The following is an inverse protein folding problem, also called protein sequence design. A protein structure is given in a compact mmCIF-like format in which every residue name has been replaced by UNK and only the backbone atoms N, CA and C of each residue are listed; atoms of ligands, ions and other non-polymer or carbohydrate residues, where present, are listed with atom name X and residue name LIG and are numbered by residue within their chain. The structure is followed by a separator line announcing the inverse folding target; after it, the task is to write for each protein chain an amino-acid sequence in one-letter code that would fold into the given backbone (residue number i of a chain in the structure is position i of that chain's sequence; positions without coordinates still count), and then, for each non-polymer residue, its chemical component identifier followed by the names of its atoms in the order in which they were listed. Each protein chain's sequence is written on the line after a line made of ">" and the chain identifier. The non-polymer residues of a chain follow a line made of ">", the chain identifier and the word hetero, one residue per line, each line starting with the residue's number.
data_IF_096235084189
#
_entry.id   IF_096235084189
#
_cell.length_a   1.000
_cell.length_b   1.000
_cell.length_c   1.000
_cell.angle_alpha   90.00
_cell.angle_beta   90.00
_cell.angle_gamma   90.00
#
_symmetry.space_group_name_H-M   'P 1'
#
loop_
_entity.id
_entity.type
_entity.pdbx_description
1 polymer ?
#
# COMPACT_ATOMS: atom_id res chain seq x y z
N UNK A 1 53.27 -29.13 37.40
CA UNK A 1 51.48 -28.94 37.77
C UNK A 1 51.37 -27.53 37.79
N UNK A 2 50.19 -26.80 37.32
CA UNK A 2 49.54 -25.61 36.78
C UNK A 2 49.92 -24.65 36.28
N UNK A 3 50.01 -23.14 35.66
CA UNK A 3 48.98 -23.47 34.31
C UNK A 3 49.25 -22.20 33.75
N UNK A 4 49.79 -22.03 32.46
CA UNK A 4 49.94 -20.95 31.62
C UNK A 4 48.50 -20.47 31.02
N UNK A 5 48.36 -19.24 31.17
CA UNK A 5 47.54 -18.28 30.64
C UNK A 5 47.87 -16.82 29.95
N UNK A 6 48.29 -16.76 28.97
CA UNK A 6 48.14 -15.49 27.94
C UNK A 6 47.12 -15.01 27.54
N UNK A 7 47.80 -13.81 27.59
CA UNK A 7 46.66 -12.50 27.11
C UNK A 7 46.57 -12.83 25.96
N UNK A 8 45.55 -12.83 25.84
CA UNK A 8 44.65 -12.98 24.26
C UNK A 8 44.17 -11.56 24.11
N UNK A 9 44.74 -10.41 23.32
CA UNK A 9 44.41 -9.45 22.75
C UNK A 9 43.80 -9.82 21.82
N UNK A 10 42.32 -9.71 21.95
CA UNK A 10 41.43 -10.38 20.67
C UNK A 10 40.93 -8.94 20.27
N UNK A 11 41.68 -8.38 19.09
CA UNK A 11 41.43 -7.11 18.11
C UNK A 11 39.73 -7.36 17.36
N UNK A 12 38.78 -6.28 18.04
CA UNK A 12 38.00 -5.50 16.62
C UNK A 12 38.06 -4.41 16.74
N UNK A 13 39.00 -3.94 15.82
CA UNK A 13 39.50 -2.42 15.24
C UNK A 13 38.52 -2.56 13.79
N UNK A 14 37.66 -1.50 13.73
CA UNK A 14 37.72 -0.62 12.76
C UNK A 14 36.57 -1.86 10.97
N UNK A 15 35.25 -1.47 11.20
CA UNK A 15 35.01 -1.13 9.77
C UNK A 15 33.73 -0.18 10.50
N UNK A 16 34.01 0.94 9.99
CA UNK A 16 33.55 1.94 9.04
C UNK A 16 32.20 2.77 9.45
N UNK A 17 32.22 4.08 9.29
CA UNK A 17 31.32 4.88 8.69
C UNK A 17 29.59 4.77 9.06
N UNK A 18 29.37 5.52 9.70
CA UNK A 18 29.32 7.11 8.96
C UNK A 18 27.70 7.13 8.29
N UNK A 19 26.91 5.97 8.59
CA UNK A 19 25.74 6.58 7.84
C UNK A 19 24.35 6.65 9.10
N UNK A 20 24.29 8.01 9.06
CA UNK A 20 22.46 8.06 8.92
C UNK A 20 22.03 7.52 8.00
N UNK A 21 20.99 6.52 8.45
CA UNK A 21 19.95 6.02 7.64
C UNK A 21 19.21 7.15 7.22
N UNK A 22 19.85 8.30 6.05
CA UNK A 22 18.93 9.42 4.99
C UNK A 22 18.26 8.25 4.67
N UNK A 23 16.65 8.31 5.10
CA UNK A 23 15.52 7.53 4.68
C UNK A 23 15.74 8.14 3.32
N UNK A 24 15.83 7.30 2.29
CA UNK A 24 15.99 7.95 0.68
C UNK A 24 14.67 9.03 0.80
N UNK A 25 15.20 9.56 -0.07
CA UNK A 25 13.44 10.80 -0.30
C UNK A 25 12.63 9.38 -1.12
N UNK A 26 11.53 9.23 -0.70
CA UNK A 26 10.43 7.82 -1.25
C UNK A 26 10.65 8.87 -2.53
N UNK A 27 10.41 7.96 -3.85
CA UNK A 27 10.44 8.61 -5.17
C UNK A 27 9.06 9.46 -4.98
N UNK A 28 8.85 10.86 -5.75
CA UNK A 28 7.73 11.70 -4.99
C UNK A 28 7.18 11.68 -6.37
N UNK A 29 5.68 11.57 -6.32
CA UNK A 29 4.66 11.70 -7.53
C UNK A 29 5.16 12.90 -7.86
N UNK A 30 5.36 13.30 -8.95
CA UNK A 30 4.84 14.77 -10.18
C UNK A 30 3.67 15.02 -9.66
N UNK A 31 4.78 16.54 -9.45
CA UNK A 31 3.25 17.28 -8.88
C UNK A 31 2.01 17.92 -10.51
N UNK A 32 0.90 16.93 -10.43
CA UNK A 32 0.23 16.73 -10.96
C UNK A 32 -0.82 17.83 -10.85
N UNK A 33 -1.62 18.85 -11.70
CA UNK A 33 -2.63 19.31 -11.32
C UNK A 33 -3.93 18.71 -11.52
N UNK A 34 -4.33 18.63 -10.64
CA UNK A 34 -5.76 17.48 -10.32
C UNK A 34 -7.17 18.45 -11.15
N UNK A 35 -7.27 18.50 -12.45
CA UNK A 35 -8.34 19.15 -13.02
C UNK A 35 -9.77 19.01 -12.41
N UNK A 36 -10.09 17.85 -12.15
CA UNK A 36 -11.25 17.11 -11.45
C UNK A 36 -10.92 15.84 -10.94
N UNK A 37 -12.13 15.81 -9.82
CA UNK A 37 -12.23 14.04 -9.35
C UNK A 37 -13.37 13.58 -9.53
N UNK A 38 -13.12 12.29 -10.42
CA UNK A 38 -14.48 11.75 -10.67
C UNK A 38 -14.63 10.25 -9.71
N UNK A 39 -15.97 10.12 -9.23
CA UNK A 39 -15.97 9.52 -8.60
C UNK A 39 -17.12 8.27 -9.33
N UNK A 40 -16.41 7.01 -9.52
CA UNK A 40 -17.65 6.66 -10.00
C UNK A 40 -18.88 6.05 -8.62
N UNK A 41 -20.38 6.58 -10.19
CA UNK A 41 -21.04 5.63 -9.14
C UNK A 41 -21.29 4.49 -8.75
N UNK A 42 -20.40 3.09 -9.14
CA UNK A 42 -20.38 2.38 -8.60
C UNK A 42 -19.93 1.74 -7.25
N UNK A 43 -19.08 3.23 -6.74
CA UNK A 43 -18.73 3.18 -5.33
C UNK A 43 -19.40 3.13 -4.23
N UNK A 44 -19.49 2.05 -3.60
CA UNK A 44 -20.63 1.79 -2.27
C UNK A 44 -21.76 1.79 -2.45
N UNK A 45 -21.96 0.35 -2.97
CA UNK A 45 -23.29 -0.27 -2.34
C UNK A 45 -23.29 -1.49 -3.45
N UNK A 46 -23.72 -2.61 -1.86
CA UNK A 46 -23.99 -3.63 -1.86
C UNK A 46 -22.71 -5.28 -2.19
N UNK A 47 -22.32 -4.53 -0.75
CA UNK A 47 -21.18 -5.82 -0.43
C UNK A 47 -21.17 -5.87 1.17
N UNK A 48 -21.66 -7.35 2.02
CA UNK A 48 -21.70 -7.85 3.02
C UNK A 48 -19.60 -7.96 3.71
N UNK A 49 -19.26 -7.42 4.49
CA UNK A 49 -17.65 -7.36 4.94
C UNK A 49 -18.06 -8.51 4.58
N UNK A 50 -16.59 -9.10 4.07
CA UNK A 50 -15.62 -10.20 3.55
C UNK A 50 -14.65 -10.35 4.94
N UNK A 51 -14.65 -11.98 5.00
CA UNK A 51 -13.64 -12.24 5.63
C UNK A 51 -12.31 -13.32 4.70
N UNK A 52 -11.04 -13.28 4.61
CA UNK A 52 -10.31 -13.90 4.31
C UNK A 52 -9.33 -14.24 5.59
N UNK A 53 -8.68 -15.00 5.19
CA UNK A 53 -7.74 -15.56 6.31
C UNK A 53 -6.17 -15.15 6.01
N UNK A 54 -5.50 -14.63 6.45
CA UNK A 54 -4.42 -13.83 6.24
C UNK A 54 -3.22 -13.98 5.37
N UNK A 55 -3.65 -15.83 5.44
CA UNK A 55 -2.26 -17.08 5.13
C UNK A 55 -3.40 -17.76 4.29
N UNK A 56 -3.71 -17.19 2.44
CA UNK A 56 -4.48 -17.89 2.11
C UNK A 56 -3.96 -18.18 0.46
N UNK A 57 -4.57 -18.53 -0.35
CA UNK A 57 -4.66 -18.56 -2.03
C UNK A 57 -4.92 -17.25 -2.01
N UNK A 58 -5.95 -16.34 -1.50
CA UNK A 58 -6.19 -15.08 -2.17
C UNK A 58 -5.27 -14.08 -0.89
N UNK A 59 -3.87 -14.74 0.10
CA UNK A 59 -4.27 -13.43 1.14
C UNK A 59 -2.37 -14.15 1.24
N UNK A 60 -1.65 -13.10 1.34
CA UNK A 60 0.08 -13.21 2.08
C UNK A 60 0.35 -12.54 2.87
N UNK A 61 1.56 -13.08 4.18
CA UNK A 61 1.58 -12.50 5.10
C UNK A 61 3.62 -12.59 4.82
N UNK A 62 4.16 -11.39 4.85
CA UNK A 62 5.63 -10.97 4.39
C UNK A 62 6.21 -12.01 5.50
N UNK A 63 7.70 -12.66 5.36
CA UNK A 63 8.62 -13.23 6.35
C UNK A 63 8.99 -12.02 7.43
N UNK A 64 8.35 -12.21 8.61
CA UNK A 64 9.01 -11.52 9.92
C UNK A 64 7.97 -10.65 10.48
N UNK A 65 6.55 -10.54 9.61
CA UNK A 65 5.78 -9.79 9.77
C UNK A 65 4.55 -10.35 11.17
N UNK A 66 4.34 -9.46 12.39
CA UNK A 66 4.31 -10.22 13.14
C UNK A 66 2.90 -9.25 14.04
N UNK A 67 1.64 -9.94 14.14
CA UNK A 67 0.52 -9.34 14.07
C UNK A 67 0.20 -9.29 15.98
N UNK A 68 -0.47 -8.27 16.21
CA UNK A 68 -0.38 -7.98 18.09
C UNK A 68 -1.92 -7.15 18.17
N UNK A 69 -3.07 -7.56 19.38
CA UNK A 69 -4.30 -7.15 19.23
C UNK A 69 -4.00 -5.57 20.39
N UNK A 70 -5.10 -5.27 20.69
CA UNK A 70 -5.01 -3.24 21.12
C UNK A 70 -4.09 -3.68 22.42
N UNK A 71 -4.72 -4.98 23.23
CA UNK A 71 -3.98 -5.92 24.28
C UNK A 71 -2.62 -5.91 24.19
N UNK A 72 -1.50 -5.83 23.44
CA UNK A 72 -0.06 -6.31 23.18
C UNK A 72 -0.31 -7.86 23.06
N UNK A 73 -1.17 -8.76 22.51
CA UNK A 73 -0.91 -9.83 22.66
C UNK A 73 -0.45 -10.02 21.11
N UNK A 74 0.25 -11.08 21.48
CA UNK A 74 0.50 -11.63 19.80
C UNK A 74 -0.30 -12.43 19.51
N UNK A 75 -0.52 -12.25 17.98
CA UNK A 75 -1.59 -13.49 17.36
C UNK A 75 -0.65 -14.33 16.43
N UNK A 76 -0.95 -15.29 15.84
CA UNK A 76 -0.88 -16.44 15.13
C UNK A 76 -0.86 -15.87 13.70
N UNK A 77 -0.44 -15.49 12.59
CA UNK A 77 -0.77 -15.10 11.11
C UNK A 77 -2.16 -16.20 10.66
N UNK A 78 -2.21 -17.42 11.10
CA UNK A 78 -3.43 -18.45 10.69
C UNK A 78 -4.93 -17.92 11.40
N UNK A 79 -4.34 -17.50 12.59
CA UNK A 79 -5.51 -17.13 13.50
C UNK A 79 -6.00 -15.75 12.90
N UNK A 80 -5.22 -15.00 12.01
CA UNK A 80 -5.33 -13.72 11.69
C UNK A 80 -6.42 -13.75 10.08
N UNK A 81 -7.53 -12.60 10.23
CA UNK A 81 -8.63 -12.56 8.68
C UNK A 81 -8.56 -11.28 8.59
N UNK A 82 -7.92 -10.86 7.41
CA UNK A 82 -8.06 -9.66 6.48
C UNK A 82 -9.72 -9.59 6.13
N UNK A 83 -10.41 -8.34 6.85
CA UNK A 83 -11.79 -8.26 6.86
C UNK A 83 -11.80 -7.15 5.68
N UNK A 84 -12.26 -6.96 5.03
CA UNK A 84 -12.76 -5.84 4.08
C UNK A 84 -14.00 -5.94 3.97
N UNK A 85 -14.77 -4.20 3.73
CA UNK A 85 -16.12 -3.83 3.83
C UNK A 85 -15.68 -2.58 2.73
N UNK A 86 -16.78 -2.34 1.92
CA UNK A 86 -17.09 -1.65 1.17
C UNK A 86 -17.15 -0.59 1.62
N UNK A 87 -16.70 0.67 1.11
CA UNK A 87 -16.69 2.44 1.53
C UNK A 87 -18.03 2.96 1.83
N UNK A 88 -19.05 3.63 2.70
CA UNK A 88 -20.26 4.33 2.09
C UNK A 88 -19.75 4.99 1.02
N UNK A 89 -20.09 5.65 0.13
CA UNK A 89 -20.36 6.77 -1.16
C UNK A 89 -20.12 8.09 -0.32
N UNK A 90 -19.80 8.44 0.98
CA UNK A 90 -19.71 9.65 1.97
C UNK A 90 -18.43 9.45 2.01
N UNK A 91 -18.02 8.66 2.60
CA UNK A 91 -16.51 8.09 2.69
C UNK A 91 -15.81 8.07 1.24
N UNK A 92 -16.12 7.72 0.63
CA UNK A 92 -15.07 7.41 -0.95
C UNK A 92 -15.14 9.42 -1.30
N UNK A 93 -16.58 10.01 -1.12
CA UNK A 93 -16.14 11.36 -1.84
C UNK A 93 -15.23 12.22 -0.35
N UNK A 94 -15.14 12.01 0.56
CA UNK A 94 -14.04 12.29 1.47
C UNK A 94 -12.72 12.20 1.48
N UNK A 95 -12.61 10.62 0.85
CA UNK A 95 -11.51 10.23 0.57
C UNK A 95 -10.69 10.35 -0.55
N UNK A 96 -11.81 10.47 -1.19
CA UNK A 96 -11.36 11.33 -3.15
C UNK A 96 -11.00 12.95 -2.84
N UNK A 97 -11.53 13.80 -2.10
CA UNK A 97 -11.65 14.94 -1.97
C UNK A 97 -10.17 15.32 -1.18
N UNK A 98 -9.71 14.31 0.16
CA UNK A 98 -8.73 14.40 0.29
C UNK A 98 -7.34 14.11 -0.21
N UNK A 99 -7.39 13.32 -0.83
CA UNK A 99 -6.63 12.76 -1.79
C UNK A 99 -6.15 13.93 -2.98
N UNK A 100 -7.32 14.21 -3.79
CA UNK A 100 -6.95 15.86 -4.79
C UNK A 100 -5.87 17.10 -3.69
N UNK A 101 -6.53 16.98 -2.92
CA UNK A 101 -6.26 17.68 -1.77
C UNK A 101 -4.91 17.61 -1.56
N UNK A 102 -4.53 16.30 -1.16
CA UNK A 102 -2.90 15.82 -0.79
C UNK A 102 -2.16 16.20 -2.09
N UNK A 103 -2.89 15.84 -3.68
CA UNK A 103 -1.70 15.57 -4.36
C UNK A 103 -1.53 17.14 -4.49
N UNK A 104 -2.56 18.12 -4.69
CA UNK A 104 -2.20 19.75 -4.65
C UNK A 104 -1.26 20.31 -3.85
N UNK A 105 -1.16 20.07 -2.60
CA UNK A 105 -0.44 20.18 -1.30
C UNK A 105 0.97 20.29 -1.42
N UNK A 106 1.70 21.01 -0.87
CA UNK A 106 2.86 21.36 -0.82
C UNK A 106 3.36 20.46 0.53
N UNK A 107 2.19 20.43 1.28
CA UNK A 107 2.32 20.00 3.18
C UNK A 107 2.06 18.32 3.55
N UNK A 108 1.29 18.10 2.05
CA UNK A 108 0.73 16.44 2.44
C UNK A 108 1.60 15.27 1.39
N UNK A 109 2.46 14.73 1.81
CA UNK A 109 3.17 14.02 1.03
C UNK A 109 2.32 12.57 0.55
N UNK A 110 2.52 12.21 -0.54
CA UNK A 110 2.32 11.01 -1.18
C UNK A 110 3.04 10.01 -1.03
N UNK A 111 3.74 9.22 -0.63
CA UNK A 111 4.98 8.09 -0.56
C UNK A 111 4.05 7.22 -1.34
N UNK A 112 5.40 6.84 -2.57
CA UNK A 112 5.59 6.15 -3.04
C UNK A 112 5.99 4.11 -2.99
N UNK A 113 5.84 3.27 -3.00
CA UNK A 113 5.85 2.03 -2.51
C UNK A 113 6.01 1.08 -3.62
N UNK A 114 5.57 1.62 -4.40
CA UNK A 114 4.96 0.82 -5.47
C UNK A 114 6.62 0.62 -6.54
N UNK A 115 7.83 0.78 -6.38
CA UNK A 115 9.28 0.61 -6.72
C UNK A 115 9.67 1.90 -8.18
N UNK A 116 8.15 2.21 -8.74
CA UNK A 116 8.45 3.47 -9.81
C UNK A 116 9.50 4.62 -9.37
N UNK A 117 9.82 5.25 -10.32
CA UNK A 117 10.96 6.56 -10.09
C UNK A 117 9.81 7.99 -10.17
N UNK A 118 8.80 7.65 -10.57
CA UNK A 118 7.20 8.20 -11.23
C UNK A 118 6.23 7.56 -11.20
N UNK A 119 5.07 8.31 -10.54
CA UNK A 119 3.41 7.67 -10.80
C UNK A 119 2.83 8.81 -10.94
N UNK A 120 2.05 8.80 -12.09
CA UNK A 120 0.75 9.09 -12.71
C UNK A 120 -0.28 8.75 -11.82
N UNK A 121 -1.39 9.87 -11.19
CA UNK A 121 -2.65 9.65 -10.67
C UNK A 121 -3.80 10.18 -11.40
N UNK A 122 -3.40 10.82 -12.50
CA UNK A 122 -4.59 11.28 -13.22
C UNK A 122 -4.29 10.79 -14.66
N UNK A 123 -5.64 10.69 -15.21
CA UNK A 123 -5.23 10.59 -16.87
C UNK A 123 -4.67 11.16 -17.91
N UNK A 124 -4.91 11.14 -18.73
CA UNK A 124 -3.93 12.27 -19.96
C UNK A 124 -5.36 13.57 -19.79
N UNK A 125 -6.26 13.59 -19.45
CA UNK A 125 -7.15 14.64 -19.23
C UNK A 125 -6.82 15.49 -17.78
N UNK A 126 -5.93 14.96 -17.15
CA UNK A 126 -5.67 15.47 -15.74
C UNK A 126 -7.15 15.50 -14.66
N UNK A 127 -7.77 14.16 -14.36
CA UNK A 127 -8.93 13.77 -13.85
C UNK A 127 -7.94 12.48 -13.09
N UNK A 128 -8.71 12.83 -11.47
CA UNK A 128 -8.28 11.59 -10.86
C UNK A 128 -9.55 10.66 -10.99
N UNK A 129 -9.53 9.87 -11.73
CA UNK A 129 -10.69 8.58 -11.61
C UNK A 129 -10.64 7.56 -10.51
N UNK A 130 -11.39 7.60 -9.44
CA UNK A 130 -11.83 6.53 -8.66
C UNK A 130 -12.91 5.72 -8.91
N UNK A 131 -12.27 4.37 -8.68
CA UNK A 131 -13.57 3.57 -9.52
C UNK A 131 -13.36 1.99 -8.13
N UNK A 132 -13.28 2.61 -6.78
CA UNK A 132 -13.29 1.79 -5.93
C UNK A 132 -12.67 2.21 -4.28
N UNK A 133 -13.77 1.69 -3.30
CA UNK A 133 -12.86 2.67 -1.99
C UNK A 133 -13.25 1.39 -1.01
N UNK A 134 -12.43 0.61 -0.12
CA UNK A 134 -12.74 -0.27 0.37
C UNK A 134 -12.02 -0.12 1.91
N UNK A 135 -12.25 -0.11 3.00
CA UNK A 135 -12.02 -0.12 4.31
C UNK A 135 -11.19 -1.95 4.41
N UNK A 136 -9.94 -2.21 4.66
CA UNK A 136 -9.38 -2.86 5.01
C UNK A 136 -8.58 -3.01 6.47
N UNK A 137 -9.08 -4.14 7.36
CA UNK A 137 -9.25 -4.25 8.53
C UNK A 137 -8.40 -5.55 8.57
N UNK A 138 -7.59 -6.18 9.79
CA UNK A 138 -7.40 -7.44 10.43
C UNK A 138 -7.89 -7.50 11.52
N UNK A 139 -8.81 -8.87 11.59
CA UNK A 139 -8.96 -9.18 13.12
C UNK A 139 -9.19 -10.77 13.56
N UNK A 140 -9.05 -10.63 15.01
CA UNK A 140 -9.02 -12.15 14.86
C UNK A 140 -10.68 -13.02 15.07
N UNK A 141 -10.66 -14.16 14.94
CA UNK A 141 -11.73 -14.96 14.95
C UNK A 141 -13.02 -14.24 15.97
N UNK A 142 -12.34 -13.66 16.86
CA UNK A 142 -13.36 -13.24 17.66
C UNK A 142 -13.55 -11.47 17.59
N UNK A 143 -13.78 -11.47 16.23
CA UNK A 143 -13.53 -10.05 15.82
C UNK A 143 -12.80 -8.81 16.60
N UNK A 144 -12.10 -9.68 17.39
CA UNK A 144 -10.95 -8.58 17.96
C UNK A 144 -9.89 -7.78 16.75
N UNK A 145 -9.86 -6.38 16.79
CA UNK A 145 -8.60 -5.73 15.65
C UNK A 145 -7.37 -5.87 16.13
N UNK A 146 -6.48 -6.32 14.62
CA UNK A 146 -5.27 -6.84 14.97
C UNK A 146 -4.72 -5.72 14.28
N UNK A 147 -3.24 -5.20 14.65
CA UNK A 147 -2.10 -4.45 14.59
C UNK A 147 -1.05 -5.43 13.65
N UNK A 148 0.09 -4.95 12.90
CA UNK A 148 1.07 -5.54 12.04
C UNK A 148 1.67 -5.28 11.64
N UNK A 149 3.50 -5.35 11.71
CA UNK A 149 4.39 -4.50 11.80
C UNK A 149 4.91 -4.70 10.40
N UNK A 150 4.80 -5.50 9.48
CA UNK A 150 5.26 -6.29 8.25
C UNK A 150 4.33 -5.67 6.92
N UNK A 151 4.15 -6.56 6.48
CA UNK A 151 3.39 -6.50 4.90
C UNK A 151 2.99 -7.71 4.87
N UNK A 152 1.46 -7.32 4.25
CA UNK A 152 0.44 -8.29 4.17
C UNK A 152 -0.06 -8.09 2.34
N UNK A 153 -0.53 -9.47 1.91
CA UNK A 153 -0.91 -9.00 0.59
C UNK A 153 -2.45 -9.40 0.63
N UNK A 154 -3.52 -8.76 -0.24
CA UNK A 154 -4.98 -9.02 -0.24
C UNK A 154 -5.36 -9.46 -1.84
N UNK A 155 -5.62 -9.95 -1.97
CA UNK A 155 -6.06 -10.03 -3.25
C UNK A 155 -7.79 -10.41 -3.41
N UNK A 156 -8.00 -9.69 -4.78
CA UNK A 156 -9.69 -9.67 -5.30
C UNK A 156 -9.98 -9.45 -6.63
N UNK A 157 -10.99 -10.26 -7.00
CA UNK A 157 -11.73 -9.79 -8.27
C UNK A 157 -11.48 -8.70 -8.62
N UNK A 158 -10.98 -8.54 -10.21
CA UNK A 158 -10.67 -6.91 -10.96
C UNK A 158 -11.87 -6.26 -11.19
N UNK A 159 -13.05 -7.32 -11.63
CA UNK A 159 -13.99 -6.66 -11.64
C UNK A 159 -14.81 -6.02 -11.01
N UNK A 160 -14.55 -6.73 -9.66
CA UNK A 160 -15.08 -6.08 -7.86
C UNK A 160 -14.52 -4.83 -7.72
N UNK A 161 -13.16 -4.16 -7.85
CA UNK A 161 -12.50 -3.09 -7.93
C UNK A 161 -13.17 -2.46 -8.90
N UNK A 162 -13.15 -2.76 -10.59
CA UNK A 162 -13.90 -2.22 -11.62
C UNK A 162 -14.92 -1.82 -11.38
N UNK A 163 -16.30 -2.21 -10.89
CA UNK A 163 -17.49 -2.20 -11.01
C UNK A 163 -18.60 -2.33 -11.79
N UNK A 164 -17.53 -3.34 -12.77
CA UNK A 164 -17.81 -3.57 -14.06
C UNK A 164 -17.36 -2.95 -15.12
N UNK A 165 -16.64 -1.98 -15.10
CA UNK A 165 -15.57 -1.22 -15.74
C UNK A 165 -14.19 -2.35 -16.97
N UNK A 166 -14.03 -2.31 -17.69
CA UNK A 166 -12.76 -2.79 -18.37
C UNK A 166 -11.67 -1.40 -18.47
N UNK A 167 -10.35 -1.88 -18.08
CA UNK A 167 -9.05 -1.43 -18.31
C UNK A 167 -9.16 -1.08 -19.90
N UNK A 168 -9.07 0.27 -19.88
CA UNK A 168 -8.98 0.60 -21.47
C UNK A 168 -6.84 0.16 -22.05
N UNK A 169 -6.82 0.41 -22.89
CA UNK A 169 -5.25 0.47 -23.31
C UNK A 169 -4.47 1.29 -22.75
N UNK A 170 -3.77 0.80 -22.20
CA UNK A 170 -2.48 1.65 -21.46
C UNK A 170 -2.78 2.43 -19.79
N UNK A 171 -3.94 1.80 -20.06
CA UNK A 171 -4.71 1.69 -17.91
C UNK A 171 -4.41 0.43 -17.35
N UNK A 172 -4.25 1.28 -15.60
CA UNK A 172 -3.95 0.38 -14.74
C UNK A 172 -4.36 1.17 -13.73
N UNK A 173 -4.49 0.14 -12.52
CA UNK A 173 -5.24 0.31 -11.14
C UNK A 173 -3.86 0.85 -10.31
N UNK A 174 -4.24 2.41 -9.65
CA UNK A 174 -3.52 2.29 -8.38
C UNK A 174 -4.50 2.11 -7.14
N UNK A 175 -3.41 1.87 -6.36
CA UNK A 175 -4.13 1.69 -4.84
C UNK A 175 -3.65 2.54 -3.82
N UNK A 176 -4.03 3.30 -3.29
CA UNK A 176 -3.72 4.22 -2.01
C UNK A 176 -4.86 4.33 -0.58
N UNK A 177 -3.67 4.26 0.33
CA UNK A 177 -4.31 4.79 1.57
C UNK A 177 -3.81 5.62 2.26
N UNK A 178 -4.59 6.56 3.13
CA UNK A 178 -4.50 7.73 3.87
C UNK A 178 -4.09 6.95 5.27
N UNK A 179 -3.09 7.61 5.80
CA UNK A 179 -2.69 6.95 7.24
C UNK A 179 -2.88 7.95 8.33
N UNK A 180 -3.38 8.16 9.60
CA UNK A 180 -3.85 8.76 10.87
C UNK A 180 -3.35 10.22 10.67
N UNK A 181 -2.18 10.03 10.14
CA UNK A 181 -1.28 10.86 9.79
C UNK A 181 -1.28 12.43 9.27
N UNK A 182 -2.31 11.61 8.48
CA UNK A 182 -2.82 12.31 7.25
C UNK A 182 -2.00 12.29 5.62
N UNK A 183 -1.07 11.38 6.24
CA UNK A 183 -0.28 10.80 4.49
C UNK A 183 -0.85 9.93 3.14
N UNK A 184 -0.76 9.75 2.86
CA UNK A 184 -1.48 9.22 1.61
C UNK A 184 -0.05 8.08 1.13
N UNK A 185 -0.48 7.42 1.05
CA UNK A 185 0.66 5.74 1.14
C UNK A 185 0.10 5.01 -0.50
N UNK A 186 1.17 5.38 -1.56
CA UNK A 186 0.82 4.25 -3.10
C UNK A 186 1.39 3.10 -2.62
N UNK A 187 0.74 2.07 -2.80
CA UNK A 187 1.25 0.43 -2.66
C UNK A 187 1.30 -0.41 -4.02
N UNK A 188 1.89 -1.02 -3.84
CA UNK A 188 2.19 -1.58 -5.10
C UNK A 188 0.95 -2.75 -5.38
N UNK A 189 1.01 -2.77 -6.66
CA UNK A 189 -0.62 -3.55 -7.28
C UNK A 189 -0.13 -4.00 -8.32
N UNK A 190 -0.22 -5.72 -8.30
CA UNK A 190 -0.35 -6.67 -9.14
C UNK A 190 -1.75 -7.05 -10.17
N UNK A 191 -1.97 -6.98 -11.50
CA UNK A 191 -3.01 -7.26 -11.95
C UNK A 191 -2.52 -8.38 -13.05
N UNK A 192 -3.52 -9.41 -12.83
CA UNK A 192 -2.68 -11.15 -13.43
C UNK A 192 -4.49 -11.64 -13.49
N UNK A 193 -4.34 -12.25 -14.66
CA UNK A 193 -6.07 -13.32 -14.86
C UNK A 193 -6.97 -12.67 -14.39
N UNK A 194 -7.38 -11.46 -14.46
CA UNK A 194 -8.58 -11.00 -13.55
C UNK A 194 -8.37 -11.05 -12.27
N UNK A 195 -7.82 -11.33 -11.78
CA UNK A 195 -7.42 -10.53 -10.39
C UNK A 195 -6.50 -9.55 -9.57
N UNK A 196 -6.88 -8.88 -8.76
CA UNK A 196 -5.90 -7.81 -8.60
C UNK A 196 -5.09 -8.09 -7.10
N UNK A 197 -4.16 -7.70 -6.95
CA UNK A 197 -3.31 -7.86 -5.50
C UNK A 197 -2.94 -6.40 -5.10
N UNK A 198 -2.45 -6.14 -4.05
CA UNK A 198 -1.93 -4.93 -3.53
C UNK A 198 -1.60 -5.49 -2.29
N UNK A 199 -0.30 -4.93 -2.07
CA UNK A 199 0.84 -4.98 -0.63
C UNK A 199 0.43 -3.60 0.17
N UNK A 200 -0.25 -4.35 1.18
CA UNK A 200 -0.21 -3.32 2.41
C UNK A 200 1.07 -3.15 3.06
N UNK A 201 1.65 -2.24 3.53
CA UNK A 201 2.59 -1.97 4.48
C UNK A 201 1.72 -2.02 5.99
N UNK A 202 2.80 -2.09 6.92
CA UNK A 202 2.34 -2.39 8.66
C UNK A 202 1.32 -0.78 8.52
N UNK A 203 0.02 -1.47 9.50
CA UNK A 203 -1.04 -0.61 9.96
C UNK A 203 -1.55 -1.11 11.32
N UNK A 204 -2.17 0.23 11.96
CA UNK A 204 -2.24 -0.46 13.40
C UNK A 204 -4.00 -0.56 14.14
N UNK A 205 -4.69 -0.10 12.68
CA UNK A 205 -6.07 -0.20 12.33
C UNK A 205 -6.55 -0.69 11.17
N UNK A 206 -7.87 -0.69 10.61
CA UNK A 206 -8.49 -0.44 9.64
C UNK A 206 -8.32 0.87 8.38
N UNK A 207 -7.22 0.54 7.50
CA UNK A 207 -7.42 1.44 6.58
C UNK A 207 -8.06 1.55 5.15
N UNK A 208 -8.80 2.87 4.69
CA UNK A 208 -9.57 3.08 3.77
C UNK A 208 -8.50 3.23 2.54
N UNK A 209 -8.28 2.07 1.72
CA UNK A 209 -7.62 2.08 0.32
C UNK A 209 -8.55 2.58 -0.68
N UNK A 210 -8.15 3.76 -1.29
CA UNK A 210 -8.86 4.06 -2.86
C UNK A 210 -7.98 3.46 -3.51
N UNK A 211 -9.01 3.51 -4.67
CA UNK A 211 -8.36 2.36 -5.62
C UNK A 211 -8.74 3.17 -6.91
N UNK A 212 -7.88 3.52 -8.04
CA UNK A 212 -7.92 5.19 -9.17
C UNK A 212 -7.54 4.33 -10.44
N UNK A 213 -7.78 4.83 -11.57
CA UNK A 213 -7.49 4.36 -12.57
C UNK A 213 -6.40 5.26 -12.97
N UNK A 214 -5.33 4.78 -13.38
CA UNK A 214 -4.35 6.14 -14.01
C UNK A 214 -3.62 5.40 -15.17
N UNK A 215 -3.69 6.36 -16.38
CA UNK A 215 -3.31 5.74 -17.65
C UNK A 215 -1.77 5.88 -17.57
N UNK A 216 -1.08 5.08 -17.97
CA UNK A 216 0.21 5.17 -17.73
C UNK A 216 1.32 5.74 -19.20
N UNK A 217 2.43 5.85 -18.92
CA UNK A 217 3.06 6.36 -20.78
C UNK A 217 3.50 5.23 -21.37
N UNK A 218 3.55 5.12 -22.57
CA UNK A 218 4.00 4.09 -23.09
C UNK A 218 4.83 4.11 -22.85
N UNK A 219 5.58 2.55 -23.15
CA UNK A 219 6.95 2.05 -22.68
C UNK A 219 8.29 2.80 -23.27
N UNK A 220 8.04 3.29 -24.48
CA UNK A 220 9.09 4.42 -25.49
C UNK A 220 9.05 5.48 -24.34
N UNK A 221 8.13 6.01 -23.66
CA UNK A 221 8.28 7.48 -23.23
C UNK A 221 8.83 7.46 -21.52
N UNK A 222 8.97 6.05 -21.22
CA UNK A 222 9.72 5.52 -19.77
C UNK A 222 11.14 5.70 -20.14
N UNK A 223 11.70 6.56 -19.33
CA UNK A 223 13.26 6.86 -19.68
C UNK A 223 13.88 5.56 -19.19
N UNK A 224 14.85 4.37 -19.50
CA UNK A 224 15.46 3.69 -18.97
C UNK A 224 16.08 3.53 -17.69
N UNK A 225 16.45 5.12 -17.63
CA UNK A 225 16.57 5.39 -16.02
C UNK A 225 15.18 5.45 -14.82
N UNK A 226 14.09 5.49 -15.34
CA UNK A 226 13.34 5.35 -14.42
C UNK A 226 12.51 3.62 -14.14
N UNK A 227 13.34 3.12 -14.10
CA UNK A 227 12.88 1.23 -13.91
C UNK A 227 14.10 0.91 -12.92
N UNK A 228 14.81 2.28 -12.62
CA UNK A 228 15.99 1.62 -10.93
C UNK A 228 15.08 1.66 -9.96
N UNK A 229 15.35 0.06 -9.63
CA UNK A 229 14.90 -0.11 -7.68
C UNK A 229 15.73 0.50 -7.17
N UNK A 230 15.30 1.00 -6.20
CA UNK A 230 15.64 2.30 -5.20
C UNK A 230 17.20 1.70 -4.24
N UNK A 231 17.42 0.53 -5.20
CA UNK A 231 18.57 -0.79 -4.08
C UNK A 231 19.79 -1.24 -5.08
N UNK A 232 20.04 -0.29 -5.98
CA UNK A 232 21.36 -0.23 -7.36
C UNK A 232 21.97 0.79 -7.17
#
# INVERSE_FOLDING_TARGET
>A
MKRKMAIVLSAVMALTMGMTAMAAPSPSIQKETVQQVVVSSSIGTTGAAQATSAVSEKSAVLPGTTFTTASGQVVDAAAVAIVTSPATAEQAQTAAASLAAAIASADVKVMNFTGLAAMSLTDASGNLNIVNNMTIGLATASGEAVAQNGSISAAFALSDILGGATLAEGETVQALYQRADGTWVAVPVVIANGAIAIALPAFGGAVNVTFIVAKGAPMSAIPAAAATSPRT
#
